data_IF_080739312850
#
_entry.id   IF_080739312850
#
_cell.length_a   1.000
_cell.length_b   1.000
_cell.length_c   1.000
_cell.angle_alpha   90.00
_cell.angle_beta   90.00
_cell.angle_gamma   90.00
#
_symmetry.space_group_name_H-M   'P 1'
#
loop_
_entity.id
_entity.type
_entity.pdbx_description
1 polymer ?
#
# COMPACT_ATOMS: atom_id res chain seq x y z
N UNK A 1 -2.88 -6.87 6.56
CA UNK A 1 -2.47 -5.78 5.49
C UNK A 1 -2.68 -7.49 4.62
N UNK A 2 -3.90 -7.92 4.10
CA UNK A 2 -3.23 -8.83 3.35
C UNK A 2 -2.84 -8.35 1.94
N UNK A 3 -1.79 -9.07 1.23
CA UNK A 3 -0.78 -8.98 -0.67
C UNK A 3 -2.04 -9.06 -0.77
N UNK A 4 -2.08 -8.11 -1.95
CA UNK A 4 -3.08 -7.63 -3.41
C UNK A 4 -2.48 -7.96 -4.73
N UNK A 5 -1.24 -7.68 -4.24
CA UNK A 5 -0.33 -8.07 -5.56
C UNK A 5 1.09 -8.25 -5.33
N UNK A 6 2.07 -8.68 -6.04
CA UNK A 6 3.47 -8.72 -6.17
C UNK A 6 4.15 -9.28 -7.46
N UNK A 7 5.17 -7.92 -7.65
CA UNK A 7 6.01 -8.24 -8.79
C UNK A 7 7.46 -8.03 -8.70
N UNK A 8 8.68 -8.19 -9.49
CA UNK A 8 9.86 -7.61 -9.24
C UNK A 8 10.38 -7.43 -7.57
N UNK A 9 9.74 -8.44 -6.85
CA UNK A 9 9.97 -8.40 -5.35
C UNK A 9 9.93 -7.31 -4.37
N UNK A 10 8.46 -6.23 -5.10
CA UNK A 10 7.73 -5.59 -4.40
C UNK A 10 6.36 -6.54 -3.98
N UNK A 11 6.01 -6.23 -2.72
CA UNK A 11 5.32 -6.77 -2.28
C UNK A 11 3.90 -5.30 -2.01
N UNK A 12 2.64 -5.57 -2.26
CA UNK A 12 1.44 -4.42 -2.02
C UNK A 12 0.85 -4.74 -1.44
N UNK A 13 0.17 -4.47 -0.08
CA UNK A 13 -0.71 -4.58 0.53
C UNK A 13 -1.50 -3.94 1.07
N UNK A 14 -2.90 -3.97 1.15
CA UNK A 14 -3.87 -2.54 1.76
C UNK A 14 -4.69 -3.43 2.65
N UNK A 15 -5.10 -2.44 3.92
CA UNK A 15 -5.98 -2.82 4.66
C UNK A 15 -7.42 -2.31 4.77
N UNK A 16 -7.99 -3.63 5.00
CA UNK A 16 -9.58 -3.10 3.95
C UNK A 16 -10.22 -2.31 5.47
N UNK A 17 -10.01 -2.04 6.39
CA UNK A 17 -10.32 -1.55 7.53
C UNK A 17 -9.56 -0.24 7.74
N UNK A 18 -9.23 0.28 6.47
CA UNK A 18 -8.30 1.76 6.80
C UNK A 18 -9.24 2.98 6.74
N UNK A 19 -8.32 3.61 7.66
CA UNK A 19 -9.45 5.40 7.41
C UNK A 19 -9.24 6.09 6.12
N UNK A 20 -9.72 7.06 6.25
CA UNK A 20 -9.41 8.12 4.75
C UNK A 20 -8.39 8.52 5.01
N UNK A 21 -6.97 9.62 4.44
CA UNK A 21 -7.53 9.17 2.68
C UNK A 21 -6.80 7.73 2.42
N UNK A 22 -7.08 7.50 1.49
CA UNK A 22 -7.13 6.04 1.12
C UNK A 22 -5.82 5.66 0.64
N UNK A 23 -4.77 4.78 1.01
CA UNK A 23 -3.44 4.09 0.85
C UNK A 23 -3.25 2.87 0.59
N UNK A 24 -1.89 2.84 0.07
CA UNK A 24 -1.31 1.34 0.45
C UNK A 24 -0.04 1.30 0.75
N UNK A 25 0.48 0.09 0.92
CA UNK A 25 1.85 -0.20 1.44
C UNK A 25 2.25 -1.10 0.57
N UNK A 26 3.80 -0.57 -0.06
CA UNK A 26 4.80 -1.00 -0.48
C UNK A 26 5.99 -1.45 0.35
N UNK A 27 6.39 -2.79 -0.14
CA UNK A 27 7.77 -3.41 0.55
C UNK A 27 8.41 -3.83 -0.10
N UNK A 28 9.98 -3.78 -0.22
CA UNK A 28 10.72 -4.33 -1.08
C UNK A 28 12.35 -4.52 0.19
N UNK A 29 12.26 -5.81 0.35
CA UNK A 29 13.21 -6.25 1.19
C UNK A 29 13.04 -5.38 2.49
N UNK A 30 13.96 -4.71 3.31
CA UNK A 30 13.94 -4.34 4.64
C UNK A 30 12.74 -2.87 4.51
N UNK A 31 12.64 -2.33 3.21
CA UNK A 31 12.19 -0.95 2.93
C UNK A 31 10.91 -1.21 2.37
N UNK A 32 10.10 0.15 2.93
CA UNK A 32 8.89 -0.12 3.14
C UNK A 32 8.08 1.80 2.69
N UNK A 33 7.30 1.90 2.33
CA UNK A 33 6.84 3.05 1.96
C UNK A 33 5.18 2.76 2.14
N UNK A 34 4.32 4.15 2.17
CA UNK A 34 3.28 4.26 2.48
C UNK A 34 2.77 5.47 1.09
N UNK A 35 2.02 4.98 0.54
CA UNK A 35 1.57 5.73 -0.48
C UNK A 35 0.48 6.26 -0.18
N UNK A 36 -0.11 7.76 0.01
CA UNK A 36 -1.90 8.12 -0.08
C UNK A 36 -1.79 8.65 -1.31
N UNK A 37 -3.30 8.62 -1.36
CA UNK A 37 -4.02 9.29 -2.21
C UNK A 37 -4.88 9.87 -2.16
N UNK A 38 -4.76 11.75 -2.17
CA UNK A 38 -5.95 12.50 -2.15
C UNK A 38 -6.83 12.96 -3.49
N UNK A 39 -8.10 12.59 -3.82
CA UNK A 39 -8.43 13.31 -4.58
C UNK A 39 -8.54 14.76 -4.51
N UNK A 40 -8.65 15.11 -5.64
CA UNK A 40 -8.81 16.48 -5.67
C UNK A 40 -9.81 16.75 -6.28
N UNK A 41 -11.01 16.67 -5.63
CA UNK A 41 -12.75 17.05 -5.81
C UNK A 41 -12.98 18.20 -5.08
#
# INVERSE_FOLDING_TARGET
MPEVSRFYGIVIKIFYDDHNPPHFHAEYGEHEVLVTYFPHI
#
